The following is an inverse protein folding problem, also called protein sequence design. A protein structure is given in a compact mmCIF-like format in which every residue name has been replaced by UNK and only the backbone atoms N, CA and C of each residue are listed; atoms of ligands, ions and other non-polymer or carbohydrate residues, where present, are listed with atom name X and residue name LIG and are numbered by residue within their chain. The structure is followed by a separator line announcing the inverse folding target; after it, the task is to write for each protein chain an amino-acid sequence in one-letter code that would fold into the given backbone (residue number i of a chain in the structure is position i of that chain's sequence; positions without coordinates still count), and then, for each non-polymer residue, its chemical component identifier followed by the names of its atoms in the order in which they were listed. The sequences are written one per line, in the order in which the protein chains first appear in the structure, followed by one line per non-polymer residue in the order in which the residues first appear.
data_IF_645563406537
#
_entry.id   IF_645563406537
#
_cell.length_a   1.000
_cell.length_b   1.000
_cell.length_c   1.000
_cell.angle_alpha   90.00
_cell.angle_beta   90.00
_cell.angle_gamma   90.00
#
_symmetry.space_group_name_H-M   'P 1'
#
loop_
_entity.id
_entity.type
_entity.pdbx_description
1 polymer ?
#
# COMPACT_ATOMS: atom_id res chain seq x y z
N UNK A 1 -17.88 -75.20 20.50
CA UNK A 1 -18.71 -74.87 19.43
C UNK A 1 -18.39 -73.11 19.38
N UNK A 2 -18.11 -72.79 17.75
CA UNK A 2 -18.26 -71.54 17.96
C UNK A 2 -19.35 -70.89 17.24
N UNK A 3 -19.58 -69.83 17.42
CA UNK A 3 -20.41 -69.18 16.84
C UNK A 3 -20.19 -67.22 16.91
N UNK A 4 -19.51 -67.26 15.80
CA UNK A 4 -19.56 -65.79 15.27
C UNK A 4 -20.13 -65.83 14.37
N UNK A 5 -20.76 -64.78 14.31
CA UNK A 5 -21.58 -63.47 13.17
C UNK A 5 -20.89 -61.93 12.95
N UNK A 6 -20.46 -61.90 11.45
CA UNK A 6 -20.49 -61.53 10.88
C UNK A 6 -19.87 -60.06 10.89
N UNK A 7 -19.05 -59.77 10.22
CA UNK A 7 -18.34 -59.12 9.32
C UNK A 7 -19.56 -57.29 9.35
N UNK A 8 -18.86 -56.19 10.05
CA UNK A 8 -18.89 -54.96 9.84
C UNK A 8 -18.91 -54.18 8.54
N UNK A 9 -19.92 -53.97 7.96
CA UNK A 9 -20.16 -53.41 6.16
C UNK A 9 -19.56 -52.38 6.31
N UNK A 10 -17.93 -52.44 5.09
CA UNK A 10 -17.31 -51.92 4.82
C UNK A 10 -17.32 -50.30 3.93
N UNK A 11 -18.41 -49.68 4.90
CA UNK A 11 -19.56 -48.51 4.27
C UNK A 11 -18.93 -47.36 5.30
N UNK A 12 -18.00 -46.87 5.53
CA UNK A 12 -17.72 -45.62 6.41
C UNK A 12 -16.48 -45.01 5.87
N UNK A 13 -15.56 -45.30 5.18
CA UNK A 13 -14.72 -44.75 4.33
C UNK A 13 -15.01 -44.13 2.61
N UNK A 14 -15.92 -43.26 3.02
CA UNK A 14 -16.16 -42.07 1.19
C UNK A 14 -17.04 -40.88 2.00
N UNK A 15 -16.17 -40.38 3.17
CA UNK A 15 -16.66 -39.22 3.81
C UNK A 15 -15.12 -38.50 4.02
N UNK A 16 -14.11 -38.02 3.23
CA UNK A 16 -13.09 -37.22 2.98
C UNK A 16 -12.10 -36.79 1.54
N UNK A 17 -12.88 -36.57 0.91
CA UNK A 17 -12.53 -36.10 -0.66
C UNK A 17 -13.29 -35.62 -1.24
N UNK A 18 -14.28 -34.86 -0.98
CA UNK A 18 -14.86 -33.72 -1.36
C UNK A 18 -15.24 -32.51 -0.85
N UNK A 19 -13.87 -31.78 -0.54
CA UNK A 19 -14.00 -30.09 0.20
C UNK A 19 -13.11 -29.38 -0.69
N UNK A 20 -12.50 -30.12 -1.53
CA UNK A 20 -10.92 -29.29 -1.94
C UNK A 20 -10.97 -28.59 -3.06
N UNK A 21 -12.41 -28.59 -4.32
CA UNK A 21 -12.42 -27.62 -5.42
C UNK A 21 -12.79 -26.46 -5.36
N UNK A 22 -13.15 -26.19 -4.06
CA UNK A 22 -13.79 -24.49 -4.00
C UNK A 22 -12.55 -23.31 -4.04
N UNK A 23 -11.69 -23.31 -3.61
CA UNK A 23 -10.78 -22.38 -2.55
C UNK A 23 -9.52 -22.09 -3.07
N UNK A 24 -9.46 -21.80 -4.79
CA UNK A 24 -8.15 -21.94 -5.07
C UNK A 24 -7.93 -19.90 -5.45
N UNK A 25 -9.22 -19.66 -5.02
CA UNK A 25 -9.02 -17.98 -5.80
C UNK A 25 -9.44 -17.28 -4.26
N UNK A 26 -8.27 -17.83 -2.86
CA UNK A 26 -8.20 -16.89 -2.06
C UNK A 26 -7.07 -16.02 -2.21
N UNK A 27 -6.36 -14.96 -1.82
CA UNK A 27 -5.24 -14.75 -1.37
C UNK A 27 -4.39 -14.96 -0.76
N UNK A 28 -3.80 -15.44 -0.44
CA UNK A 28 -2.54 -15.65 1.10
C UNK A 28 -2.61 -14.49 1.98
N UNK A 29 -2.98 -14.44 2.53
CA UNK A 29 -2.82 -13.00 3.52
C UNK A 29 -1.48 -13.29 4.50
N UNK A 30 -0.98 -12.35 4.94
CA UNK A 30 0.25 -12.75 5.52
C UNK A 30 0.34 -11.43 6.34
N UNK A 31 0.73 -11.10 7.98
CA UNK A 31 0.65 -9.99 8.16
C UNK A 31 2.25 -10.19 8.62
N UNK A 32 2.72 -8.74 8.91
CA UNK A 32 4.37 -8.73 8.90
C UNK A 32 4.96 -8.18 10.28
N UNK A 33 5.19 -7.99 10.49
CA UNK A 33 6.01 -7.92 12.30
C UNK A 33 5.28 -6.11 12.68
N UNK A 34 6.05 -5.62 11.42
CA UNK A 34 5.04 -3.55 11.95
C UNK A 34 4.10 -4.16 11.58
N UNK A 35 2.85 -5.45 11.38
CA UNK A 35 1.50 -5.12 11.34
C UNK A 35 0.97 -5.05 10.19
N UNK A 36 1.86 -4.76 9.26
CA UNK A 36 1.43 -4.27 7.70
C UNK A 36 0.67 -5.82 7.04
N UNK A 37 -0.51 -5.87 6.78
CA UNK A 37 -1.49 -7.05 6.16
C UNK A 37 -1.03 -6.73 4.53
N UNK A 38 -0.89 -8.15 3.95
CA UNK A 38 -0.20 -8.23 2.66
C UNK A 38 -0.86 -9.82 2.09
N UNK A 39 -1.56 -8.97 1.35
CA UNK A 39 -2.49 -9.89 0.21
C UNK A 39 -2.01 -10.58 -1.03
N UNK A 40 -1.30 -12.19 -0.94
CA UNK A 40 -0.79 -12.38 -1.76
C UNK A 40 -1.23 -13.73 -3.05
N UNK A 41 -1.13 -13.01 -4.45
CA UNK A 41 -2.16 -13.86 -5.25
C UNK A 41 -1.23 -14.50 -6.14
N UNK A 42 -1.46 -16.18 -6.76
CA UNK A 42 -0.80 -16.91 -7.26
C UNK A 42 -0.88 -16.61 -8.72
N UNK A 43 0.47 -16.27 -9.11
CA UNK A 43 1.21 -15.84 -10.19
C UNK A 43 0.86 -17.03 -11.43
N UNK A 44 0.65 -16.54 -12.78
CA UNK A 44 0.22 -17.34 -13.58
C UNK A 44 1.11 -16.73 -14.86
N UNK A 45 1.28 -18.01 -15.80
CA UNK A 45 2.05 -17.73 -16.98
C UNK A 45 1.48 -18.51 -17.94
N UNK A 46 1.94 -18.18 -19.34
CA UNK A 46 1.51 -19.03 -20.30
C UNK A 46 1.12 -20.35 -20.02
N UNK A 47 1.50 -21.13 -19.23
CA UNK A 47 1.75 -22.55 -18.85
C UNK A 47 0.94 -22.84 -17.73
N UNK A 48 0.20 -21.90 -16.97
CA UNK A 48 -0.70 -21.57 -15.97
C UNK A 48 -0.23 -21.70 -14.48
N UNK A 49 -0.62 -21.74 -13.70
CA UNK A 49 0.04 -21.33 -12.14
C UNK A 49 0.99 -21.44 -12.20
N UNK A 50 1.88 -21.08 -11.36
CA UNK A 50 3.29 -21.05 -11.05
C UNK A 50 3.56 -21.36 -10.16
N UNK A 51 4.72 -21.85 -9.34
CA UNK A 51 5.01 -21.05 -7.70
C UNK A 51 5.80 -20.30 -7.55
N UNK A 52 5.08 -18.72 -8.13
CA UNK A 52 5.20 -17.46 -7.52
C UNK A 52 4.05 -17.29 -6.90
N UNK A 53 4.18 -16.01 -6.28
CA UNK A 53 3.30 -15.60 -5.34
C UNK A 53 3.87 -13.84 -5.40
N UNK A 54 2.26 -13.63 -6.02
CA UNK A 54 2.36 -11.42 -6.25
C UNK A 54 1.54 -10.92 -5.59
N UNK A 55 2.50 -9.92 -4.29
CA UNK A 55 1.90 -8.88 -3.84
C UNK A 55 0.96 -7.93 -4.19
N UNK A 56 -0.18 -7.77 -3.56
CA UNK A 56 -1.33 -6.82 -3.92
C UNK A 56 -0.43 -5.14 -3.46
N UNK A 57 -0.42 -4.01 -3.73
CA UNK A 57 -0.16 -2.70 -2.99
C UNK A 57 -0.49 -2.70 -1.60
N UNK A 58 0.83 -2.74 -1.02
CA UNK A 58 0.63 -2.10 0.53
C UNK A 58 2.18 -1.38 1.14
N UNK A 59 1.79 -0.77 2.58
CA UNK A 59 3.16 0.23 2.76
C UNK A 59 3.43 1.54 2.15
N UNK A 60 2.02 1.95 1.81
CA UNK A 60 2.54 3.93 1.40
C UNK A 60 3.24 4.58 2.65
N UNK A 61 3.93 5.09 1.98
CA UNK A 61 5.03 5.91 2.83
C UNK A 61 5.66 7.26 1.80
N UNK A 62 6.13 8.00 3.01
CA UNK A 62 7.09 9.08 1.81
C UNK A 62 8.40 8.42 2.08
N UNK A 63 9.02 8.07 0.70
CA UNK A 63 10.37 8.03 0.03
C UNK A 63 11.14 8.55 1.03
N UNK A 64 12.66 7.74 0.58
CA UNK A 64 13.70 7.75 1.38
C UNK A 64 14.88 8.18 0.26
N UNK A 65 15.49 9.15 0.76
CA UNK A 65 16.80 9.34 -0.41
C UNK A 65 18.00 8.29 0.10
N UNK A 66 19.00 7.75 -0.38
CA UNK A 66 20.18 7.22 -0.32
C UNK A 66 20.98 7.39 0.94
N UNK A 67 20.37 8.59 1.76
CA UNK A 67 21.10 8.89 2.68
C UNK A 67 20.14 8.35 4.04
N UNK A 68 18.58 7.74 3.96
CA UNK A 68 17.94 7.28 4.95
C UNK A 68 17.36 8.77 5.19
N UNK A 69 17.42 9.37 4.44
CA UNK A 69 16.68 11.16 4.50
C UNK A 69 15.24 11.31 4.08
N UNK A 70 14.27 11.56 4.70
CA UNK A 70 12.95 11.45 4.24
C UNK A 70 12.66 12.60 2.74
N UNK A 71 12.29 12.32 1.52
CA UNK A 71 11.96 13.14 0.94
C UNK A 71 10.51 14.16 0.70
N UNK A 72 10.84 14.73 1.98
CA UNK A 72 9.86 15.92 2.65
C UNK A 72 10.63 16.60 2.65
N UNK A 73 10.11 17.96 2.28
CA UNK A 73 10.36 19.78 2.62
C UNK A 73 9.61 20.37 2.32
N UNK A 74 9.31 21.27 3.60
CA UNK A 74 9.19 22.34 3.29
C UNK A 74 9.83 23.81 3.30
N UNK A 75 9.51 24.57 2.73
CA UNK A 75 10.26 25.89 2.58
C UNK A 75 9.40 27.58 2.52
N UNK A 76 9.25 28.18 3.88
CA UNK A 76 8.81 28.95 3.51
C UNK A 76 9.41 30.42 3.27
N UNK A 77 9.11 31.15 2.02
CA UNK A 77 9.81 32.34 1.53
C UNK A 77 9.77 33.31 2.11
N UNK A 78 10.77 34.30 2.90
CA UNK A 78 11.30 34.73 3.32
C UNK A 78 12.20 36.07 2.63
N UNK A 79 12.16 37.62 2.98
CA UNK A 79 13.62 38.11 2.06
C UNK A 79 15.05 37.93 2.88
N UNK A 80 14.43 37.72 4.56
CA UNK A 80 15.82 37.11 5.38
C UNK A 80 14.96 36.48 6.72
N UNK A 81 15.85 35.95 7.35
CA UNK A 81 15.65 35.34 8.60
C UNK A 81 14.33 35.85 9.32
N UNK A 82 14.49 37.14 9.32
CA UNK A 82 13.39 37.54 10.50
C UNK A 82 11.97 38.53 9.64
N UNK A 83 12.34 38.19 8.42
CA UNK A 83 11.18 39.03 7.44
C UNK A 83 9.74 38.00 8.23
N UNK A 84 8.34 38.53 7.40
CA UNK A 84 7.19 37.89 7.42
C UNK A 84 7.76 37.00 6.36
N UNK A 85 6.79 35.80 6.47
CA UNK A 85 6.75 34.52 5.78
C UNK A 85 5.95 35.44 4.39
N UNK A 86 6.45 35.22 3.14
CA UNK A 86 5.45 35.85 1.80
C UNK A 86 4.64 34.74 1.00
N UNK A 87 5.70 33.85 1.15
CA UNK A 87 4.05 32.45 0.82
C UNK A 87 5.19 31.13 1.22
N UNK A 88 5.09 29.66 0.38
CA UNK A 88 5.97 28.84 0.74
C UNK A 88 5.53 27.49 -0.51
N UNK A 89 6.76 26.44 -0.42
CA UNK A 89 6.53 25.30 -0.99
C UNK A 89 6.48 23.92 -0.19
N UNK A 90 5.37 23.26 -0.24
CA UNK A 90 5.69 21.68 0.33
C UNK A 90 6.12 20.81 -1.16
N UNK A 91 6.82 20.17 -0.49
CA UNK A 91 6.88 19.08 -1.39
C UNK A 91 7.65 17.69 -0.87
N UNK A 92 7.18 16.50 -1.44
CA UNK A 92 6.96 15.20 -0.92
C UNK A 92 6.87 13.79 -1.91
N UNK A 93 7.97 13.25 -2.30
CA UNK A 93 7.85 11.86 -2.73
C UNK A 93 7.21 11.04 -1.86
N UNK A 94 6.39 9.96 -2.12
CA UNK A 94 5.20 9.31 -2.00
C UNK A 94 5.93 7.78 -2.62
N UNK A 95 6.02 6.66 -2.07
CA UNK A 95 6.04 5.25 -2.96
C UNK A 95 5.42 4.16 -2.12
N UNK A 96 5.40 2.85 -2.25
CA UNK A 96 4.33 2.15 -1.63
C UNK A 96 5.39 0.61 -2.26
N UNK A 97 4.75 -0.20 -1.39
CA UNK A 97 5.62 -1.84 -1.53
C UNK A 97 6.57 -2.07 -0.28
N UNK A 98 7.12 -3.21 -0.36
CA UNK A 98 7.80 -3.18 0.67
C UNK A 98 9.23 -2.59 0.73
N UNK A 99 9.62 -2.29 1.87
CA UNK A 99 10.96 -2.08 2.45
C UNK A 99 12.37 -3.45 2.32
N UNK A 100 13.60 -3.27 2.34
CA UNK A 100 14.00 -4.36 2.14
C UNK A 100 13.95 -5.32 3.33
N UNK A 101 13.38 -4.77 4.46
CA UNK A 101 13.68 -5.59 5.56
C UNK A 101 12.27 -5.97 5.86
N UNK A 102 10.89 -5.96 4.97
CA UNK A 102 9.94 -6.47 4.67
C UNK A 102 9.91 -7.22 3.75
N UNK A 103 10.37 -6.94 2.64
CA UNK A 103 10.88 -8.07 1.33
C UNK A 103 11.26 -9.60 1.70
N UNK A 104 12.38 -9.55 2.77
CA UNK A 104 12.92 -10.98 3.23
C UNK A 104 12.03 -11.15 3.92
N UNK A 105 11.38 -10.55 4.72
CA UNK A 105 10.47 -11.56 6.21
C UNK A 105 8.87 -11.63 5.21
N UNK A 106 8.82 -11.16 4.19
CA UNK A 106 7.35 -11.46 3.42
C UNK A 106 7.75 -13.24 2.95
N UNK A 107 9.63 -12.76 2.15
CA UNK A 107 9.98 -14.14 1.39
C UNK A 107 10.16 -15.73 2.73
N UNK A 108 10.08 -15.09 4.12
CA UNK A 108 10.25 -16.13 4.62
C UNK A 108 9.06 -16.88 5.00
N UNK A 109 8.24 -15.29 5.17
CA UNK A 109 6.73 -15.76 5.44
C UNK A 109 5.87 -16.87 4.39
N UNK A 110 6.12 -16.38 3.37
CA UNK A 110 5.80 -17.24 2.10
C UNK A 110 6.24 -18.96 2.23
N UNK A 111 7.73 -19.17 2.34
CA UNK A 111 8.23 -20.14 2.31
C UNK A 111 7.65 -21.34 3.29
N UNK A 112 7.64 -20.37 4.67
CA UNK A 112 6.75 -21.47 6.23
C UNK A 112 5.83 -21.82 6.19
N UNK A 113 4.77 -21.09 5.35
CA UNK A 113 3.64 -20.75 5.10
C UNK A 113 2.93 -21.76 4.07
N UNK A 114 3.71 -22.36 3.63
CA UNK A 114 3.31 -22.28 1.77
C UNK A 114 4.50 -23.83 1.70
N UNK A 115 4.22 -24.66 -0.02
CA UNK A 115 5.14 -25.52 0.12
C UNK A 115 6.44 -24.67 -0.21
N UNK A 116 7.76 -25.08 0.52
CA UNK A 116 9.24 -24.74 -0.02
C UNK A 116 9.59 -24.21 -0.94
N UNK A 117 8.49 -24.73 -1.99
CA UNK A 117 9.03 -24.56 -3.34
C UNK A 117 8.66 -23.24 -4.46
N UNK A 118 7.74 -22.53 -3.46
CA UNK A 118 6.97 -20.99 -3.83
C UNK A 118 7.77 -20.13 -3.19
N UNK A 119 7.32 -18.82 -4.05
CA UNK A 119 8.52 -17.91 -4.27
C UNK A 119 7.55 -16.30 -4.26
N UNK A 120 8.30 -15.03 -3.78
CA UNK A 120 7.31 -13.88 -3.99
C UNK A 120 8.37 -13.95 -5.40
N UNK A 121 7.37 -13.54 -6.58
CA UNK A 121 7.39 -13.12 -7.34
C UNK A 121 7.35 -11.50 -8.27
N UNK A 122 7.22 -10.76 -6.84
CA UNK A 122 6.89 -9.59 -7.07
C UNK A 122 5.43 -8.83 -6.92
N UNK A 123 5.33 -7.67 -7.04
CA UNK A 123 4.09 -6.80 -7.03
C UNK A 123 3.29 -7.58 -8.39
N UNK A 124 2.07 -7.46 -7.87
CA UNK A 124 1.08 -7.23 -9.28
C UNK A 124 0.93 -6.35 -9.84
N UNK A 125 1.08 -6.45 -11.66
CA UNK A 125 0.86 -5.55 -12.49
C UNK A 125 -0.44 -4.70 -12.01
N UNK A 126 -0.29 -3.67 -12.26
CA UNK A 126 -0.75 -2.40 -11.39
C UNK A 126 -1.07 -1.68 -13.13
N UNK A 127 -2.53 -0.97 -12.50
CA UNK A 127 -2.52 0.60 -13.58
C UNK A 127 -2.89 1.20 -12.79
N UNK A 128 -3.59 2.89 -13.23
CA UNK A 128 -3.97 3.67 -12.34
C UNK A 128 -5.70 3.44 -12.62
N UNK A 129 -5.99 3.76 -11.50
CA UNK A 129 -7.73 3.96 -11.48
C UNK A 129 -8.10 5.28 -12.18
N UNK A 130 -8.57 5.16 -13.34
CA UNK A 130 -9.18 6.33 -14.11
C UNK A 130 -10.58 7.01 -13.68
N UNK A 131 -11.13 6.00 -12.45
CA UNK A 131 -12.36 6.58 -11.79
C UNK A 131 -12.16 7.11 -10.60
N UNK A 132 -11.08 6.95 -9.57
CA UNK A 132 -10.16 7.85 -8.73
C UNK A 132 -8.99 8.52 -9.17
N UNK A 133 -8.86 9.81 -9.16
CA UNK A 133 -8.31 10.10 -9.95
C UNK A 133 -6.99 11.10 -8.73
N UNK A 134 -6.13 10.28 -9.27
CA UNK A 134 -4.41 10.68 -8.56
C UNK A 134 -4.80 10.95 -6.84
N UNK A 135 -3.59 11.78 -6.49
CA UNK A 135 -3.91 11.61 -4.66
C UNK A 135 -5.29 12.24 -4.16
N UNK A 136 -5.74 11.54 -3.63
CA UNK A 136 -6.98 12.43 -2.15
C UNK A 136 -6.41 12.61 -1.51
N UNK A 137 -6.41 14.04 -1.00
CA UNK A 137 -6.33 14.49 0.42
C UNK A 137 -7.58 14.80 1.37
N UNK A 138 -7.65 13.99 2.19
CA UNK A 138 -8.99 13.88 3.41
C UNK A 138 -8.45 14.02 4.84
N UNK A 139 -9.57 14.36 5.67
CA UNK A 139 -10.96 14.38 5.46
C UNK A 139 -11.33 15.86 4.28
N UNK A 140 -12.62 15.32 3.58
CA UNK A 140 -13.37 16.37 2.81
C UNK A 140 -13.08 18.02 3.62
N UNK A 141 -13.57 17.51 4.79
CA UNK A 141 -14.50 19.06 5.96
C UNK A 141 -13.52 19.22 6.76
N UNK A 142 -12.45 18.74 6.65
CA UNK A 142 -11.23 19.10 7.63
C UNK A 142 -10.40 20.33 7.05
N UNK A 143 -9.93 21.26 8.11
CA UNK A 143 -9.49 22.55 7.59
C UNK A 143 -8.28 22.40 7.25
N UNK A 144 -7.18 21.31 7.37
CA UNK A 144 -5.68 21.27 7.40
C UNK A 144 -5.69 20.58 5.71
N UNK A 145 -6.82 19.51 5.46
CA UNK A 145 -6.75 18.58 4.59
C UNK A 145 -7.24 20.00 3.21
N UNK A 146 -7.68 20.95 3.67
CA UNK A 146 -8.24 21.84 3.03
C UNK A 146 -7.34 22.89 2.23
N UNK A 147 -6.67 23.33 3.42
CA UNK A 147 -5.31 24.08 3.09
C UNK A 147 -4.37 23.30 2.33
N UNK A 148 -4.34 21.78 2.36
CA UNK A 148 -3.24 21.58 1.72
C UNK A 148 -3.90 21.26 0.27
N UNK A 149 -5.19 20.86 0.11
CA UNK A 149 -5.65 21.13 -0.99
C UNK A 149 -5.65 22.05 -2.05
N UNK A 150 -6.24 23.65 -1.37
CA UNK A 150 -6.06 24.84 -1.89
C UNK A 150 -4.27 25.17 -2.58
N UNK A 151 -3.37 24.47 -1.88
CA UNK A 151 -1.66 24.52 -1.77
C UNK A 151 -1.24 23.89 -3.34
N UNK A 152 -2.21 22.36 -3.88
CA UNK A 152 -1.76 21.14 -4.49
C UNK A 152 -1.66 21.82 -6.00
N UNK A 153 -0.48 21.78 -6.70
CA UNK A 153 -0.32 22.35 -8.20
C UNK A 153 -0.95 21.67 -8.76
N UNK A 154 -0.75 20.45 -8.90
CA UNK A 154 -1.50 19.45 -9.92
C UNK A 154 -1.66 18.21 -9.38
N UNK A 155 -2.55 17.37 -9.73
CA UNK A 155 -2.86 16.16 -9.04
C UNK A 155 -2.03 15.18 -9.56
N UNK A 156 -1.21 14.33 -8.70
CA UNK A 156 0.42 13.90 -9.26
C UNK A 156 -0.80 12.27 -9.84
N UNK A 157 0.04 11.63 -10.27
CA UNK A 157 -0.17 10.15 -10.83
C UNK A 157 0.30 9.26 -9.83
N UNK A 158 -0.50 8.44 -9.24
CA UNK A 158 0.19 6.85 -8.33
C UNK A 158 1.12 6.29 -9.62
N UNK A 159 1.89 6.09 -8.73
CA UNK A 159 2.83 5.06 -9.09
C UNK A 159 2.62 3.41 -9.12
N UNK A 160 2.43 2.51 -10.53
CA UNK A 160 1.70 1.62 -10.69
C UNK A 160 3.19 0.37 -10.28
N UNK A 161 4.34 0.55 -10.33
CA UNK A 161 5.21 -0.12 -9.55
C UNK A 161 5.47 -0.09 -8.29
N UNK A 162 5.96 -0.87 -7.42
CA UNK A 162 6.49 -1.10 -6.25
C UNK A 162 7.61 -0.63 -6.08
N UNK A 163 8.02 0.68 -5.15
CA UNK A 163 9.10 1.25 -5.01
C UNK A 163 9.30 2.65 -5.66
N UNK A 164 8.28 2.23 -6.64
CA UNK A 164 7.98 3.66 -7.90
C UNK A 164 7.86 4.91 -6.84
N UNK A 165 8.04 6.19 -7.09
CA UNK A 165 7.65 7.45 -6.35
C UNK A 165 6.74 8.34 -7.22
N UNK A 166 5.98 8.92 -6.32
CA UNK A 166 4.83 10.26 -6.96
C UNK A 166 5.08 11.28 -6.36
N UNK A 167 5.62 12.59 -6.66
CA UNK A 167 5.63 13.40 -6.33
C UNK A 167 4.50 14.39 -5.96
N UNK A 168 4.02 15.06 -4.92
CA UNK A 168 3.16 15.84 -4.42
C UNK A 168 3.67 17.35 -4.14
N UNK A 169 3.54 18.62 -5.23
CA UNK A 169 4.34 19.57 -4.95
C UNK A 169 2.98 20.55 -4.44
N UNK A 170 3.19 21.16 -3.86
CA UNK A 170 1.82 22.55 -3.09
C UNK A 170 2.95 23.78 -3.01
N UNK A 171 2.00 24.85 -3.34
CA UNK A 171 2.53 26.05 -3.62
C UNK A 171 1.53 26.92 -1.99
N UNK A 172 1.92 27.60 -1.26
CA UNK A 172 0.90 28.49 -0.71
C UNK A 172 0.76 29.83 -0.77
N UNK A 173 0.07 30.95 -0.70
CA UNK A 173 0.07 32.27 -0.36
C UNK A 173 0.56 32.02 0.88
N UNK A 174 1.22 33.98 1.17
CA UNK A 174 1.94 34.04 2.88
C UNK A 174 0.69 33.71 3.83
N UNK A 175 -0.31 33.98 3.66
CA UNK A 175 -0.97 33.41 4.98
C UNK A 175 -1.73 31.80 5.28
N UNK A 176 -1.36 30.90 3.99
CA UNK A 176 -1.01 29.82 4.27
C UNK A 176 -0.04 29.00 4.59
N UNK A 177 1.11 29.56 3.94
CA UNK A 177 2.41 29.19 4.68
C UNK A 177 2.22 29.35 6.21
N UNK A 178 2.29 30.48 6.11
CA UNK A 178 2.44 31.14 7.79
C UNK A 178 1.54 30.18 8.48
N UNK A 179 0.36 30.00 8.57
CA UNK A 179 -0.55 28.91 9.01
C UNK A 179 0.53 27.68 9.28
N UNK A 180 0.95 27.09 7.76
CA UNK A 180 1.50 26.00 7.82
C UNK A 180 2.51 25.62 8.74
N UNK A 181 3.68 26.93 8.51
CA UNK A 181 4.38 26.94 9.62
C UNK A 181 4.18 26.61 10.60
N UNK A 182 3.22 27.24 11.34
CA UNK A 182 2.72 26.88 12.94
C UNK A 182 2.44 25.87 12.80
N UNK A 183 2.11 25.11 12.29
CA UNK A 183 1.29 23.90 12.16
C UNK A 183 1.88 22.32 11.82
N UNK A 184 2.64 22.65 11.39
CA UNK A 184 4.03 21.88 10.83
C UNK A 184 4.59 21.12 11.99
N UNK A 185 4.53 21.37 13.07
CA UNK A 185 5.71 21.36 14.14
C UNK A 185 4.50 20.33 15.40
N UNK A 186 2.99 20.20 15.11
CA UNK A 186 2.11 20.16 15.42
C UNK A 186 1.38 18.65 15.41
N UNK A 187 1.71 17.63 15.55
CA UNK A 187 1.34 16.05 15.03
C UNK A 187 0.21 16.42 15.08
N UNK A 188 -0.28 16.28 16.43
CA UNK A 188 -1.68 15.98 16.69
C UNK A 188 -2.76 16.53 16.11
N UNK A 189 -2.41 17.94 15.44
CA UNK A 189 -3.25 18.77 14.02
C UNK A 189 -3.59 17.64 13.42
N UNK A 190 -2.61 17.33 12.86
CA UNK A 190 -2.17 16.42 11.68
C UNK A 190 -3.03 14.78 11.29
N UNK A 191 -3.34 14.28 12.95
CA UNK A 191 -3.42 13.08 12.67
C UNK A 191 -4.62 12.36 11.93
N UNK A 192 -6.03 13.07 11.91
CA UNK A 192 -6.84 13.02 11.22
C UNK A 192 -6.62 12.69 10.11
N UNK A 193 -5.74 13.46 9.24
CA UNK A 193 -5.55 14.04 7.78
C UNK A 193 -4.92 13.22 7.10
N UNK A 194 -5.18 12.43 5.97
CA UNK A 194 -4.67 11.47 5.13
C UNK A 194 -4.48 11.49 4.02
N UNK A 195 -3.47 11.16 3.67
CA UNK A 195 -3.04 11.02 1.76
C UNK A 195 -3.30 9.52 1.52
N UNK A 196 -4.20 9.57 0.27
CA UNK A 196 -4.44 8.39 -0.16
C UNK A 196 -4.37 7.86 -1.76
N UNK A 197 -4.17 7.45 -2.57
CA UNK A 197 -3.87 6.45 -3.64
C UNK A 197 -4.55 5.26 -4.01
N UNK A 198 -4.75 5.24 -5.27
CA UNK A 198 -6.08 4.22 -5.53
C UNK A 198 -5.32 3.70 -6.67
N UNK A 199 -5.30 2.34 -6.76
CA UNK A 199 -4.65 1.36 -8.25
C UNK A 199 -5.49 0.30 -8.42
N UNK A 200 -5.71 -0.19 -9.76
CA UNK A 200 -6.31 -1.06 -10.08
C UNK A 200 -5.67 -2.27 -10.78
N UNK A 201 -6.17 -3.53 -10.45
CA UNK A 201 -5.12 -4.57 -11.41
C UNK A 201 -5.19 -3.81 -12.41
N UNK A 202 -3.53 -4.54 -13.74
CA UNK A 202 -3.87 -3.90 -15.08
C UNK A 202 -4.86 -5.34 -15.73
N UNK A 203 -5.59 -4.98 -16.39
CA UNK A 203 -6.65 -5.83 -16.78
C UNK A 203 -6.26 -7.26 -17.82
N UNK A 204 -4.91 -6.72 -18.74
CA UNK A 204 -4.13 -7.30 -19.59
C UNK A 204 -3.43 -8.43 -18.49
N UNK A 205 -3.42 -8.53 -17.27
CA UNK A 205 -2.94 -9.48 -16.05
C UNK A 205 -3.25 -10.97 -17.15
N UNK A 206 -2.56 -11.54 -16.92
CA UNK A 206 -2.64 -13.34 -17.25
C UNK A 206 -3.43 -13.52 -16.03
N UNK A 207 -4.75 -13.81 -16.55
CA UNK A 207 -5.90 -14.18 -15.55
C UNK A 207 -5.27 -15.51 -14.24
N UNK A 208 -6.18 -15.71 -13.48
CA UNK A 208 -7.27 -15.03 -13.20
C UNK A 208 -7.12 -14.11 -11.49
N UNK A 209 -6.00 -12.95 -11.74
CA UNK A 209 -6.54 -11.92 -10.71
C UNK A 209 -7.69 -11.01 -11.08
N UNK A 210 -8.97 -11.61 -10.10
CA UNK A 210 -10.17 -10.85 -10.68
C UNK A 210 -9.41 -8.82 -10.87
N UNK A 211 -10.44 -8.01 -11.44
CA UNK A 211 -10.71 -6.43 -11.42
C UNK A 211 -10.56 -6.22 -10.27
N UNK A 212 -9.58 -5.86 -9.29
CA UNK A 212 -9.59 -5.31 -8.09
C UNK A 212 -8.79 -4.05 -8.23
N UNK A 213 -9.55 -3.09 -7.13
CA UNK A 213 -9.23 -1.75 -6.78
C UNK A 213 -8.81 -1.58 -5.56
N UNK A 214 -7.19 -0.84 -5.35
CA UNK A 214 -7.00 -1.10 -3.98
C UNK A 214 -6.82 0.34 -4.16
N UNK A 215 -6.94 0.78 -2.33
CA UNK A 215 -6.49 1.89 -1.52
C UNK A 215 -5.83 1.81 -0.59
N UNK A 216 -4.06 2.54 -0.64
CA UNK A 216 -3.26 3.02 0.00
C UNK A 216 -3.88 3.95 0.80
N UNK A 217 -3.98 3.87 2.08
CA UNK A 217 -3.65 5.17 2.51
C UNK A 217 -3.06 5.20 4.21
N UNK A 218 -2.14 6.79 3.72
CA UNK A 218 -1.32 6.94 4.46
C UNK A 218 -1.64 7.87 5.66
N UNK A 219 -1.30 8.05 7.01
CA UNK A 219 -1.72 9.41 7.95
C UNK A 219 -0.49 10.62 7.48
N UNK A 220 -1.29 11.93 7.41
CA UNK A 220 -0.09 13.28 7.41
C UNK A 220 0.76 12.79 8.27
N UNK A 221 0.20 13.17 9.66
CA UNK A 221 1.00 12.55 11.00
C UNK A 221 2.47 12.28 10.95
N UNK A 222 2.13 11.26 10.20
CA UNK A 222 3.17 9.95 10.11
C UNK A 222 4.28 10.43 8.75
N UNK A 223 4.15 11.31 8.01
CA UNK A 223 4.68 11.88 7.29
C UNK A 223 5.81 12.89 7.91
N UNK A 224 5.33 13.27 8.75
CA UNK A 224 5.71 14.44 9.48
C UNK A 224 6.80 14.10 10.91
N UNK A 225 6.84 12.52 10.69
CA UNK A 225 7.52 12.26 11.62
C UNK A 225 8.96 12.42 11.19
N UNK A 226 9.45 12.76 10.18
CA UNK A 226 11.00 13.16 9.48
C UNK A 226 11.08 14.93 9.53
N UNK A 227 10.51 15.35 10.37
CA UNK A 227 10.70 16.96 10.96
C UNK A 227 11.09 17.15 11.97
#
# INVERSE_FOLDING_TARGET
MTHLPKTLPLTLLLLAALHLSGQRDRPLEVTLLDGNKVSLYERYTLDGPDKGRMYAPFNLRVAEARSGDKEFSFLAYRQDSTSEILGGILHFLLTWGPTDSQERELKDLVRMRTDSSQYVAGSLPLERDTVAKGLEIGPPDHPLAQLLLRGLNSKPSPPVNAGGKMAASFSFSAADAKLLAELLPDKEAWQEVYLRIHLKTFAGAYRPVPPTRFSLTKSFSSCLESL
#
